data_IF_845286260754
#
_entry.id   IF_845286260754
#
_cell.length_a   1.000
_cell.length_b   1.000
_cell.length_c   1.000
_cell.angle_alpha   90.00
_cell.angle_beta   90.00
_cell.angle_gamma   90.00
#
_symmetry.space_group_name_H-M   'P 1'
#
loop_
_entity.id
_entity.type
_entity.pdbx_description
1 polymer ?
#
# COMPACT_ATOMS: atom_id res chain seq x y z
N UNK A 1 -15.88 -22.74 -1.72
CA UNK A 1 -14.71 -22.83 -0.53
C UNK A 1 -14.20 -23.79 -0.23
N UNK A 2 -12.92 -24.43 -0.73
CA UNK A 2 -12.45 -25.89 0.41
C UNK A 2 -13.11 -25.34 1.77
N UNK A 3 -13.56 -26.36 2.30
CA UNK A 3 -13.56 -26.16 4.16
C UNK A 3 -12.38 -25.87 4.92
N UNK A 4 -12.30 -24.88 5.37
CA UNK A 4 -10.93 -24.48 5.96
C UNK A 4 -10.11 -23.49 5.97
N UNK A 5 -10.11 -23.35 4.47
CA UNK A 5 -8.73 -22.19 3.86
C UNK A 5 -9.06 -20.77 4.42
N UNK A 6 -8.11 -19.76 4.48
CA UNK A 6 -8.33 -18.65 4.53
C UNK A 6 -8.91 -18.05 3.06
N UNK A 7 -9.86 -17.35 2.99
CA UNK A 7 -10.52 -16.98 1.40
C UNK A 7 -9.93 -15.93 1.25
N UNK A 8 -8.78 -15.12 2.26
CA UNK A 8 -7.75 -13.71 1.61
C UNK A 8 -6.42 -14.62 1.47
N UNK A 9 -6.44 -14.26 0.01
CA UNK A 9 -4.93 -14.26 -0.53
C UNK A 9 -4.14 -13.16 -1.43
N UNK A 10 -2.87 -13.36 -1.20
CA UNK A 10 -2.37 -12.11 -1.23
C UNK A 10 -0.94 -11.92 -2.10
N UNK A 11 -1.46 -11.86 -3.43
CA UNK A 11 -0.87 -12.62 -4.44
C UNK A 11 0.82 -11.64 -4.68
N UNK A 12 0.63 -10.64 -4.53
CA UNK A 12 1.43 -9.39 -4.71
C UNK A 12 2.80 -9.67 -3.78
N UNK A 13 3.77 -9.72 -4.14
CA UNK A 13 4.96 -9.65 -3.06
C UNK A 13 5.18 -8.43 -2.71
N UNK A 14 6.17 -7.80 -1.46
CA UNK A 14 6.70 -6.71 -0.96
C UNK A 14 7.09 -6.03 -2.00
N UNK A 15 6.57 -4.77 -1.84
CA UNK A 15 7.63 -3.61 -2.93
C UNK A 15 8.84 -3.91 -2.74
N UNK A 16 9.53 -3.01 -3.77
CA UNK A 16 10.87 -3.18 -3.80
C UNK A 16 11.06 -1.84 -4.05
N UNK A 17 10.03 -0.79 -4.46
CA UNK A 17 10.65 0.20 -5.03
C UNK A 17 9.60 1.51 -3.90
N UNK A 18 10.43 2.72 -3.76
CA UNK A 18 9.98 3.85 -3.45
C UNK A 18 8.78 4.13 -4.10
N UNK A 19 7.93 4.64 -2.44
CA UNK A 19 6.44 5.16 -3.08
C UNK A 19 6.53 6.00 -3.80
N UNK A 20 7.35 7.36 -2.89
CA UNK A 20 7.39 8.54 -3.17
C UNK A 20 7.72 9.20 -4.93
N UNK A 21 9.33 7.87 -5.39
CA UNK A 21 9.60 8.15 -6.47
C UNK A 21 8.40 7.66 -7.48
N UNK A 22 7.49 6.51 -6.83
CA UNK A 22 6.71 6.37 -8.33
C UNK A 22 5.91 7.40 -8.62
N UNK A 23 5.09 8.22 -6.95
CA UNK A 23 4.32 9.27 -7.38
C UNK A 23 5.24 10.42 -8.38
N UNK A 24 5.94 10.65 -7.71
CA UNK A 24 6.90 11.86 -8.55
C UNK A 24 7.37 11.47 -10.11
N UNK A 25 7.18 10.22 -10.65
CA UNK A 25 7.22 9.49 -12.01
C UNK A 25 5.74 9.58 -12.54
N UNK A 26 4.81 9.93 -12.03
CA UNK A 26 3.43 10.27 -12.81
C UNK A 26 2.77 11.88 -13.02
N UNK A 27 2.73 12.28 -14.32
CA UNK A 27 2.36 13.12 -14.38
C UNK A 27 0.65 14.42 -13.46
N UNK A 28 -0.27 13.15 -12.81
CA UNK A 28 -1.06 13.50 -12.45
C UNK A 28 -0.32 13.51 -10.44
N UNK A 29 0.67 12.93 -10.32
CA UNK A 29 0.54 13.60 -8.76
C UNK A 29 2.05 14.92 -9.19
N UNK A 30 2.62 14.68 -9.85
CA UNK A 30 3.60 16.23 -10.29
C UNK A 30 3.14 17.03 -10.44
N UNK A 31 1.57 17.43 -11.51
CA UNK A 31 0.84 18.18 -11.35
C UNK A 31 0.31 19.02 -10.02
N UNK A 32 0.08 18.40 -9.01
CA UNK A 32 0.05 18.82 -7.57
C UNK A 32 1.40 19.55 -7.00
N UNK A 33 1.70 18.89 -6.77
CA UNK A 33 3.47 19.08 -6.43
C UNK A 33 3.72 20.42 -6.85
N UNK A 34 3.36 20.75 -7.89
CA UNK A 34 4.12 21.95 -8.80
C UNK A 34 3.34 22.88 -8.50
N UNK A 35 2.02 23.06 -8.40
CA UNK A 35 0.83 23.76 -7.91
C UNK A 35 0.66 24.44 -6.60
N UNK A 36 0.69 22.99 -5.23
CA UNK A 36 0.76 23.37 -3.70
C UNK A 36 2.16 22.20 -3.66
N UNK A 37 3.45 22.96 -3.21
CA UNK A 37 4.07 22.25 -3.32
C UNK A 37 4.02 21.60 -1.26
N UNK A 38 3.67 22.19 -0.38
CA UNK A 38 3.54 22.58 0.86
C UNK A 38 2.69 20.86 1.32
N UNK A 39 1.64 21.47 0.70
CA UNK A 39 0.24 20.61 0.80
C UNK A 39 0.27 19.19 0.29
N UNK A 40 1.46 19.20 -1.51
CA UNK A 40 1.75 17.98 -1.85
C UNK A 40 2.63 16.94 -0.97
N UNK A 41 3.57 17.89 -0.52
CA UNK A 41 4.53 16.79 0.30
C UNK A 41 3.56 16.34 1.75
N UNK A 42 2.68 16.80 2.83
CA UNK A 42 1.91 15.96 3.49
C UNK A 42 1.31 14.78 2.85
N UNK A 43 0.45 15.10 1.68
CA UNK A 43 -0.28 14.38 1.09
C UNK A 43 0.39 13.19 0.34
N UNK A 44 1.89 13.34 0.20
CA UNK A 44 2.74 12.05 -0.17
C UNK A 44 3.18 11.25 1.11
N UNK A 45 3.67 12.10 1.78
CA UNK A 45 3.89 11.45 3.50
C UNK A 45 2.73 10.57 3.71
N UNK A 46 1.33 10.89 3.78
CA UNK A 46 0.29 10.74 4.25
C UNK A 46 -0.18 9.20 3.22
N UNK A 47 0.11 9.50 2.29
CA UNK A 47 -0.57 8.49 1.00
C UNK A 47 0.72 7.29 1.51
N UNK A 48 1.93 7.38 1.70
CA UNK A 48 2.57 6.21 1.63
C UNK A 48 2.68 5.66 3.09
N UNK A 49 2.23 6.05 4.02
CA UNK A 49 1.92 5.56 5.49
C UNK A 49 0.60 4.51 5.12
N UNK A 50 -0.35 5.24 4.69
CA UNK A 50 -1.82 4.46 3.85
C UNK A 50 -1.98 3.35 3.29
N UNK A 51 -0.57 3.59 2.60
CA UNK A 51 -0.53 2.35 1.54
C UNK A 51 0.51 0.94 2.58
N UNK A 52 1.32 1.39 3.52
CA UNK A 52 2.17 1.16 4.04
C UNK A 52 1.27 -0.57 5.19
N UNK A 53 0.30 0.98 5.87
CA UNK A 53 -0.64 0.37 6.88
C UNK A 53 -1.60 -0.72 6.03
N UNK A 54 -2.14 0.11 4.62
CA UNK A 54 -2.58 -1.39 3.83
C UNK A 54 -2.53 -2.57 3.44
N UNK A 55 -1.14 -2.68 3.06
CA UNK A 55 -0.58 -3.84 3.04
C UNK A 55 -0.04 -4.59 4.10
N UNK A 56 -0.09 -4.00 4.92
CA UNK A 56 0.49 -4.82 6.55
C UNK A 56 -1.43 -5.08 7.36
N UNK A 57 -2.18 -4.31 6.87
CA UNK A 57 -3.72 -5.63 7.02
C UNK A 57 -3.97 -6.34 5.92
N UNK A 58 -3.65 -6.11 5.11
CA UNK A 58 -3.22 -7.68 3.64
C UNK A 58 -2.86 -8.90 4.08
N UNK A 59 -1.49 -8.19 4.81
CA UNK A 59 -0.35 -9.48 5.34
C UNK A 59 -1.39 -10.51 6.51
N UNK A 60 -1.84 -9.14 7.39
CA UNK A 60 -2.31 -9.77 8.50
C UNK A 60 -3.81 -11.15 8.28
N UNK A 61 -4.80 -10.25 7.44
CA UNK A 61 -5.75 -11.12 6.58
C UNK A 61 -5.67 -11.95 5.77
N UNK A 62 -4.48 -12.29 5.34
CA UNK A 62 -4.30 -13.20 4.52
C UNK A 62 -3.13 -14.41 5.61
N UNK A 63 -2.67 -14.22 6.62
CA UNK A 63 -2.20 -14.67 7.32
C UNK A 63 -2.84 -15.53 8.66
N UNK A 64 -4.42 -14.41 8.97
CA UNK A 64 -5.07 -15.06 9.54
C UNK A 64 -5.90 -16.32 9.67
N UNK A 65 -6.04 -16.99 8.58
CA UNK A 65 -6.38 -18.71 8.52
C UNK A 65 -5.23 -19.65 8.96
N UNK A 66 -4.09 -19.25 9.28
CA UNK A 66 -3.32 -19.77 9.47
C UNK A 66 -3.22 -20.49 10.58
N UNK A 67 -3.90 -20.55 12.15
CA UNK A 67 -4.00 -21.01 13.05
C UNK A 67 -3.75 -22.23 13.08
N UNK A 68 -2.66 -23.03 12.80
CA UNK A 68 -2.60 -24.77 13.15
C UNK A 68 -2.87 -24.08 14.59
N UNK A 69 -3.16 -25.16 15.17
CA UNK A 69 -2.98 -25.85 16.72
C UNK A 69 -1.65 -26.46 16.62
#
# INVERSE_FOLDING_TARGET
>A
AEEGKNPMQLDSKDPTENYQDFLKGEVRYTSLLKAFPDAAGELFKRAEEEAAARLNNYKRMASAGSTEE
#
